data_IF_420091181611
#
_entry.id   IF_420091181611
#
_cell.length_a   1.000
_cell.length_b   1.000
_cell.length_c   1.000
_cell.angle_alpha   90.00
_cell.angle_beta   90.00
_cell.angle_gamma   90.00
#
_symmetry.space_group_name_H-M   'P 1'
#
loop_
_entity.id
_entity.type
_entity.pdbx_description
1 polymer ?
#
# COMPACT_ATOMS: atom_id res chain seq x y z
N UNK A 1 -0.07 -15.52 9.42
CA UNK A 1 -1.12 -14.40 10.00
C UNK A 1 -1.61 -14.22 8.42
N UNK A 2 -0.93 -13.59 7.83
CA UNK A 2 -1.77 -12.89 6.49
C UNK A 2 -2.34 -13.55 5.87
N UNK A 3 -2.27 -14.52 5.84
CA UNK A 3 -3.76 -15.57 4.78
C UNK A 3 -4.59 -16.28 5.87
N UNK A 4 -4.59 -15.55 7.05
CA UNK A 4 -5.46 -16.02 8.25
C UNK A 4 -6.90 -14.68 8.23
N UNK A 5 -6.38 -13.59 7.51
CA UNK A 5 -7.54 -12.42 7.14
C UNK A 5 -8.55 -12.89 7.05
N UNK A 6 -9.89 -12.76 6.95
CA UNK A 6 -11.24 -12.53 6.96
C UNK A 6 -11.42 -12.55 5.37
N UNK A 7 -11.72 -13.12 4.92
CA UNK A 7 -12.38 -12.59 3.30
C UNK A 7 -13.57 -13.55 2.71
N UNK A 8 -14.21 -12.49 1.89
CA UNK A 8 -15.80 -12.38 1.79
C UNK A 8 -16.02 -13.91 1.24
N UNK A 9 -17.07 -14.57 1.59
CA UNK A 9 -17.85 -15.64 1.07
C UNK A 9 -16.64 -16.79 1.51
N UNK A 10 -15.40 -16.56 2.31
CA UNK A 10 -14.41 -17.38 2.47
C UNK A 10 -13.88 -18.18 0.85
N UNK A 11 -13.66 -17.11 -0.11
CA UNK A 11 -13.07 -16.99 -1.38
C UNK A 11 -11.96 -16.45 -1.24
N UNK A 12 -10.52 -17.76 -1.09
CA UNK A 12 -9.17 -17.37 -1.53
C UNK A 12 -8.96 -16.57 -2.18
N UNK A 13 -9.37 -15.73 -3.13
CA UNK A 13 -8.57 -15.12 -4.30
C UNK A 13 -7.39 -14.13 -4.15
N UNK A 14 -7.02 -13.89 -3.23
CA UNK A 14 -5.75 -13.39 -2.62
C UNK A 14 -4.54 -14.28 -3.40
N UNK A 15 -4.37 -13.21 -4.12
CA UNK A 15 -2.43 -13.89 -4.39
C UNK A 15 -1.63 -12.70 -4.37
N UNK A 16 0.23 -13.44 -4.43
CA UNK A 16 1.08 -12.59 -3.59
C UNK A 16 2.23 -12.78 -4.85
N UNK A 17 2.62 -11.39 -5.13
CA UNK A 17 3.82 -12.05 -6.00
C UNK A 17 5.24 -11.38 -5.60
N UNK A 18 6.41 -11.82 -5.16
CA UNK A 18 7.24 -11.59 -4.07
C UNK A 18 8.56 -11.46 -5.86
N UNK A 19 8.93 -10.10 -5.71
CA UNK A 19 9.68 -10.03 -6.73
C UNK A 19 11.14 -9.18 -6.22
N UNK A 20 11.75 -10.21 -6.69
CA UNK A 20 13.63 -10.05 -5.94
C UNK A 20 14.61 -9.59 -7.00
N UNK A 21 14.34 -10.32 -8.21
CA UNK A 21 15.00 -9.85 -9.50
C UNK A 21 15.11 -8.40 -9.39
N UNK A 22 16.91 -8.11 -9.85
CA UNK A 22 16.92 -6.61 -9.88
C UNK A 22 16.68 -5.97 -11.19
N UNK A 23 16.82 -6.66 -12.46
CA UNK A 23 15.81 -5.93 -13.45
C UNK A 23 14.61 -5.75 -13.46
N UNK A 24 13.60 -6.71 -12.98
CA UNK A 24 12.22 -6.57 -12.60
C UNK A 24 12.42 -5.20 -11.48
N UNK A 25 12.85 -5.26 -9.99
CA UNK A 25 12.60 -4.51 -9.36
C UNK A 25 12.78 -2.83 -10.07
N UNK A 26 14.10 -2.87 -10.69
CA UNK A 26 14.34 -1.89 -11.25
C UNK A 26 13.33 -1.12 -12.10
N UNK A 27 12.54 -2.11 -13.01
CA UNK A 27 11.78 -1.49 -14.06
C UNK A 27 10.52 -0.84 -13.32
N UNK A 28 10.17 -1.70 -12.32
CA UNK A 28 9.14 -1.35 -11.30
C UNK A 28 9.22 -0.21 -10.59
N UNK A 29 10.28 0.08 -10.48
CA UNK A 29 10.65 1.66 -9.62
C UNK A 29 10.79 2.19 -10.41
N UNK A 30 11.11 2.18 -11.75
CA UNK A 30 10.83 3.04 -13.15
C UNK A 30 9.87 4.36 -13.31
N UNK A 31 9.21 2.89 -13.14
CA UNK A 31 7.48 3.33 -13.63
C UNK A 31 6.72 3.77 -12.14
N UNK A 32 6.87 3.40 -11.03
CA UNK A 32 6.78 4.11 -9.79
C UNK A 32 7.34 5.60 -9.65
N UNK A 33 8.60 5.77 -10.21
CA UNK A 33 9.13 7.21 -9.85
C UNK A 33 8.55 8.18 -11.13
N UNK A 34 7.74 7.91 -11.97
CA UNK A 34 7.20 8.54 -13.09
C UNK A 34 5.95 9.43 -12.49
N UNK A 35 5.44 8.56 -11.19
CA UNK A 35 4.53 9.08 -10.55
C UNK A 35 4.55 9.66 -9.84
N UNK A 36 5.61 9.04 -8.95
CA UNK A 36 5.78 9.35 -7.23
C UNK A 36 6.25 11.39 -7.55
N UNK A 37 7.24 11.73 -8.65
CA UNK A 37 8.14 12.31 -8.36
C UNK A 37 6.95 13.81 -8.23
N UNK A 38 6.31 14.07 -9.54
CA UNK A 38 5.55 14.56 -9.97
C UNK A 38 4.05 14.83 -8.82
N UNK A 39 3.76 14.01 -7.45
CA UNK A 39 2.90 14.19 -6.96
C UNK A 39 3.77 14.65 -5.92
N UNK A 40 4.69 14.44 -5.35
CA UNK A 40 5.56 14.81 -3.94
C UNK A 40 6.11 16.47 -4.66
N UNK A 41 6.34 16.65 -5.80
CA UNK A 41 6.58 18.05 -6.20
C UNK A 41 5.16 19.17 -6.17
N UNK A 42 4.49 18.53 -6.78
CA UNK A 42 3.19 19.17 -6.44
C UNK A 42 2.28 19.45 -4.89
N UNK A 43 2.96 18.38 -3.93
CA UNK A 43 2.16 18.60 -2.67
C UNK A 43 3.23 19.83 -1.97
N UNK A 44 4.59 19.50 -1.98
CA UNK A 44 5.78 20.33 -1.64
C UNK A 44 5.38 21.59 -1.76
N UNK A 45 4.70 22.79 -3.10
CA UNK A 45 4.48 23.98 -3.16
C UNK A 45 2.72 24.19 -2.05
N UNK A 46 2.01 23.17 -1.69
CA UNK A 46 0.83 23.30 -0.68
C UNK A 46 0.73 23.91 0.97
N UNK A 47 2.13 22.94 1.24
CA UNK A 47 2.42 22.83 2.91
C UNK A 47 3.87 23.22 3.37
N UNK A 48 3.62 23.66 4.51
CA UNK A 48 4.62 24.19 5.22
C UNK A 48 5.03 23.84 6.40
N UNK A 49 4.04 22.36 6.66
CA UNK A 49 4.77 22.31 8.01
C UNK A 49 5.65 21.25 8.24
N UNK A 50 6.75 20.91 9.09
CA UNK A 50 7.75 20.15 9.34
C UNK A 50 7.99 18.58 8.94
N UNK A 51 6.74 18.75 9.45
CA UNK A 51 6.11 16.72 9.20
C UNK A 51 5.68 16.65 7.71
N UNK A 52 5.15 17.39 7.34
CA UNK A 52 5.07 17.21 5.76
C UNK A 52 6.38 17.63 5.07
N UNK A 53 7.15 18.00 5.30
CA UNK A 53 8.54 18.18 4.74
C UNK A 53 9.52 16.80 5.02
N UNK A 54 9.49 16.27 6.47
CA UNK A 54 9.70 14.71 6.47
C UNK A 54 8.91 13.73 5.72
N UNK A 55 7.78 13.90 5.37
CA UNK A 55 7.27 13.17 5.10
C UNK A 55 7.72 13.21 3.74
N UNK A 56 7.76 13.83 2.62
CA UNK A 56 8.29 14.65 1.85
C UNK A 56 9.41 13.76 1.56
N UNK A 57 10.77 14.42 2.24
CA UNK A 57 11.65 13.62 2.04
C UNK A 57 11.99 12.09 2.25
N UNK A 58 11.45 11.91 2.97
CA UNK A 58 11.28 10.46 3.39
C UNK A 58 10.31 9.44 1.67
N UNK A 59 9.49 10.30 1.18
CA UNK A 59 9.16 9.62 -0.01
C UNK A 59 10.12 10.09 -1.16
N UNK A 60 10.50 10.80 -1.14
CA UNK A 60 11.85 10.93 -2.51
C UNK A 60 12.78 9.89 -1.73
N UNK A 61 13.00 10.16 -1.04
CA UNK A 61 14.19 8.53 -0.56
C UNK A 61 13.56 7.60 -0.81
N UNK A 62 12.71 7.08 -0.86
CA UNK A 62 12.01 5.65 -1.08
C UNK A 62 11.88 6.01 -2.61
N UNK A 63 11.51 6.88 -3.60
CA UNK A 63 11.55 6.80 -4.65
C UNK A 63 13.30 6.80 -5.16
N UNK A 64 14.10 7.18 -4.97
CA UNK A 64 15.18 6.90 -5.08
C UNK A 64 15.59 5.65 -4.91
N UNK A 65 15.37 4.94 -4.00
CA UNK A 65 15.66 3.43 -3.60
C UNK A 65 14.93 2.50 -3.55
N UNK A 66 14.10 2.39 -4.36
CA UNK A 66 12.76 1.53 -4.53
C UNK A 66 13.65 -0.18 -4.59
N UNK A 67 14.64 0.18 -5.87
CA UNK A 67 15.19 -1.06 -6.47
C UNK A 67 15.59 -1.77 -5.77
N UNK A 68 16.78 -1.00 -4.40
CA UNK A 68 17.90 -1.45 -3.81
C UNK A 68 17.40 -2.48 -2.69
N UNK A 69 15.48 -2.35 -2.06
CA UNK A 69 15.49 -3.48 -1.41
C UNK A 69 14.99 -4.73 -1.43
N UNK A 70 15.52 -5.56 -0.94
CA UNK A 70 15.75 -6.89 -0.82
C UNK A 70 14.54 -7.72 -2.11
N UNK A 71 13.25 -7.26 -1.76
CA UNK A 71 12.02 -7.19 -2.36
C UNK A 71 11.44 -6.40 -2.38
N UNK A 72 9.98 -6.60 -3.22
CA UNK A 72 9.12 -5.64 -3.54
C UNK A 72 8.21 -7.12 -3.62
N UNK A 73 7.08 -6.84 -2.87
CA UNK A 73 5.53 -7.74 -2.48
C UNK A 73 4.19 -6.98 -3.16
N UNK A 74 3.43 -7.56 -4.09
CA UNK A 74 2.66 -6.91 -5.12
C UNK A 74 1.30 -7.74 -4.59
N UNK A 75 0.04 -7.71 -3.72
CA UNK A 75 -1.14 -8.58 -3.17
C UNK A 75 -1.39 -7.86 -4.67
N UNK A 76 -2.25 -9.26 -5.03
CA UNK A 76 -2.82 -9.57 -6.01
C UNK A 76 -4.50 -10.00 -5.16
N UNK A 77 -5.61 -9.88 -6.48
CA UNK A 77 -6.77 -10.91 -6.40
C UNK A 77 -7.21 -10.82 -7.97
N UNK A 78 -7.76 -12.34 -7.77
CA UNK A 78 -8.11 -12.99 -8.88
C UNK A 78 -9.48 -12.25 -9.39
N UNK A 79 -9.64 -11.60 -9.37
CA UNK A 79 -10.84 -10.80 -9.66
C UNK A 79 -10.63 -8.70 -10.06
N UNK A 80 -11.25 -8.04 -10.87
CA UNK A 80 -11.66 -6.56 -11.18
C UNK A 80 -12.32 -6.32 -9.51
N UNK A 81 -11.88 -4.53 -9.34
CA UNK A 81 -13.04 -3.94 -8.35
C UNK A 81 -14.26 -3.77 -8.94
N UNK A 82 -15.47 -4.12 -8.19
CA UNK A 82 -16.06 -3.50 -8.59
C UNK A 82 -16.76 -2.16 -9.23
N UNK A 83 -17.17 -1.56 -10.19
CA UNK A 83 -17.52 -0.55 -11.32
C UNK A 83 -19.31 -0.49 -10.89
N UNK A 84 -19.12 0.69 -11.29
CA UNK A 84 -20.47 1.54 -11.44
C UNK A 84 -21.57 1.56 -10.37
N UNK A 85 -22.46 2.73 -10.69
CA UNK A 85 -23.29 2.69 -9.50
C UNK A 85 -24.06 1.83 -8.68
N UNK A 86 -24.34 1.84 -7.39
CA UNK A 86 -24.65 1.49 -6.41
C UNK A 86 -24.22 0.07 -6.16
N UNK A 87 -23.03 0.19 -6.33
CA UNK A 87 -21.36 -0.96 -5.88
C UNK A 87 -20.83 -0.81 -4.59
N UNK A 88 -21.43 0.39 -3.41
CA UNK A 88 -20.60 0.33 -2.83
C UNK A 88 -20.28 -0.59 -1.74
N UNK A 89 -21.34 -1.83 -1.65
CA UNK A 89 -21.23 -2.89 -0.58
C UNK A 89 -20.40 -3.94 -1.11
N UNK A 90 -20.48 -3.77 -2.42
CA UNK A 90 -19.55 -4.89 -3.57
C UNK A 90 -17.98 -4.35 -3.20
N UNK A 91 -17.81 -3.25 -3.57
CA UNK A 91 -16.48 -2.53 -3.69
C UNK A 91 -16.23 -2.68 -1.87
N UNK A 92 -16.76 -2.25 -0.74
CA UNK A 92 -16.65 -2.64 0.34
C UNK A 92 -15.94 -3.94 0.24
N UNK A 93 -16.61 -4.54 0.14
CA UNK A 93 -16.59 -6.37 0.28
C UNK A 93 -15.10 -6.96 -0.36
N UNK A 94 -15.18 -6.55 -1.61
CA UNK A 94 -13.64 -6.36 -2.12
C UNK A 94 -12.36 -5.99 -1.59
N UNK A 95 -12.50 -5.42 -1.12
CA UNK A 95 -11.39 -4.57 -0.24
C UNK A 95 -10.79 -4.51 0.84
N UNK A 96 -12.52 -5.15 1.63
CA UNK A 96 -12.30 -6.13 2.92
C UNK A 96 -11.68 -7.06 2.93
N UNK A 97 -11.75 -7.51 1.23
CA UNK A 97 -11.40 -9.05 1.49
C UNK A 97 -9.83 -8.81 1.36
N UNK A 98 -8.99 -8.12 1.31
CA UNK A 98 -7.44 -7.69 0.53
C UNK A 98 -6.62 -7.43 1.55
N UNK A 99 -7.54 -5.76 1.90
CA UNK A 99 -6.37 -5.18 2.70
C UNK A 99 -6.20 -5.62 4.12
N UNK A 100 -6.65 -6.21 4.60
CA UNK A 100 -6.96 -7.01 6.30
C UNK A 100 -5.31 -8.01 6.14
N UNK A 101 -5.49 -8.60 5.05
CA UNK A 101 -4.48 -9.68 4.51
C UNK A 101 -3.06 -9.03 4.11
N UNK A 102 -2.82 -7.91 3.67
CA UNK A 102 -2.03 -6.80 3.12
C UNK A 102 -1.24 -6.47 4.51
N UNK A 103 -2.09 -5.71 5.36
CA UNK A 103 -1.83 -5.25 6.75
C UNK A 103 -1.25 -6.35 7.85
N UNK A 104 -1.97 -7.29 7.64
CA UNK A 104 -1.95 -8.57 8.30
C UNK A 104 -0.26 -9.04 8.38
N UNK A 105 -0.01 -8.58 6.62
CA UNK A 105 1.75 -9.18 6.68
C UNK A 105 2.57 -8.39 6.50
N UNK A 106 2.72 -6.64 6.73
CA UNK A 106 2.90 -5.58 6.93
C UNK A 106 3.31 -5.77 8.58
N UNK A 107 2.35 -6.20 9.70
CA UNK A 107 2.46 -6.34 11.08
C UNK A 107 3.46 -8.04 11.31
N UNK A 108 3.20 -8.64 10.58
CA UNK A 108 3.86 -9.77 10.69
C UNK A 108 5.61 -9.85 10.15
N UNK A 109 5.56 -8.98 9.32
CA UNK A 109 6.95 -8.91 8.72
C UNK A 109 7.50 -7.74 9.60
N UNK A 110 7.55 -7.17 10.18
CA UNK A 110 7.65 -5.86 11.36
C UNK A 110 7.93 -6.75 12.84
N UNK A 111 7.39 -7.46 13.30
CA UNK A 111 7.69 -8.57 14.20
C UNK A 111 8.78 -9.44 13.74
N UNK A 112 8.92 -9.47 12.56
CA UNK A 112 10.31 -10.26 12.15
C UNK A 112 11.70 -9.30 11.87
N UNK A 113 11.52 -8.28 12.25
CA UNK A 113 12.61 -7.65 11.88
C UNK A 113 12.70 -6.60 10.28
N UNK A 114 11.82 -7.01 9.94
CA UNK A 114 11.36 -6.26 8.43
C UNK A 114 10.45 -4.93 8.57
N UNK A 115 11.13 -3.67 8.00
CA UNK A 115 10.25 -2.90 7.82
C UNK A 115 9.58 -2.73 6.13
N UNK A 116 8.44 -2.38 6.26
CA UNK A 116 7.76 -1.92 4.78
C UNK A 116 6.61 -0.77 4.85
N UNK A 117 6.37 -0.45 3.32
CA UNK A 117 5.65 0.66 3.48
C UNK A 117 4.60 -0.03 2.62
N UNK A 118 3.08 0.62 3.06
CA UNK A 118 1.88 0.79 1.51
C UNK A 118 2.17 1.92 0.93
N UNK A 119 1.95 1.47 -0.81
CA UNK A 119 2.62 2.37 -1.16
C UNK A 119 1.56 1.89 -3.13
N UNK A 120 1.34 3.08 -3.67
CA UNK A 120 0.18 2.47 -4.69
C UNK A 120 0.68 3.32 -5.98
N UNK A 121 1.71 4.10 -6.15
CA UNK A 121 2.01 5.15 -7.28
C UNK A 121 1.93 4.13 -8.93
N UNK A 122 2.51 2.82 -8.59
CA UNK A 122 2.87 1.76 -9.45
C UNK A 122 1.25 1.20 -10.46
N UNK A 123 0.13 1.64 -9.56
CA UNK A 123 -1.01 1.38 -10.38
C UNK A 123 -1.46 2.62 -11.04
N UNK A 124 -0.96 3.17 -11.60
CA UNK A 124 -0.79 4.14 -12.55
C UNK A 124 -0.58 3.99 -14.25
N UNK A 125 0.50 2.59 -13.83
CA UNK A 125 1.04 1.99 -14.74
C UNK A 125 1.01 0.41 -14.43
N UNK A 126 -0.02 0.17 -14.29
CA UNK A 126 -0.62 -1.13 -13.91
C UNK A 126 -0.83 -2.30 -14.53
N UNK A 127 -1.35 -1.92 -15.96
CA UNK A 127 -0.95 -2.54 -17.10
C UNK A 127 0.35 -3.35 -17.55
N UNK A 128 1.40 -2.27 -17.57
CA UNK A 128 2.79 -2.27 -17.47
C UNK A 128 3.27 -3.15 -16.69
N UNK A 129 3.12 -2.89 -15.41
CA UNK A 129 3.47 -3.98 -14.48
C UNK A 129 2.41 -5.27 -14.52
N UNK A 130 1.63 -5.23 -15.10
CA UNK A 130 0.91 -6.69 -15.59
C UNK A 130 1.94 -7.59 -16.82
N UNK A 131 2.45 -6.22 -17.95
CA UNK A 131 2.97 -7.09 -18.97
C UNK A 131 3.90 -7.98 -18.13
N UNK A 132 5.02 -6.83 -17.56
CA UNK A 132 6.28 -6.87 -17.44
C UNK A 132 6.27 -8.08 -16.15
N UNK A 133 5.44 -8.73 -15.52
CA UNK A 133 4.87 -9.82 -14.55
C UNK A 133 4.28 -11.18 -15.03
N UNK A 134 4.03 -10.94 -16.05
CA UNK A 134 2.81 -11.89 -16.50
C UNK A 134 1.55 -12.27 -15.86
N UNK A 135 0.80 -10.99 -14.90
CA UNK A 135 -0.07 -11.29 -14.95
C UNK A 135 -1.61 -10.80 -15.47
N UNK A 136 -2.38 -11.80 -15.56
CA UNK A 136 -3.65 -11.49 -16.68
C UNK A 136 -4.37 -10.21 -16.48
N UNK A 137 -5.12 -9.84 -17.55
CA UNK A 137 -5.88 -8.54 -16.85
C UNK A 137 -7.30 -8.83 -16.51
N UNK A 138 -7.48 -9.74 -16.32
CA UNK A 138 -8.53 -10.15 -15.00
C UNK A 138 -8.17 -10.12 -13.49
N UNK A 139 -6.85 -9.91 -12.96
CA UNK A 139 -6.32 -10.47 -11.60
C UNK A 139 -6.03 -8.49 -11.91
N UNK A 140 -6.05 -7.94 -10.14
CA UNK A 140 -5.64 -6.79 -9.71
C UNK A 140 -4.83 -6.85 -8.52
N UNK A 141 -3.54 -5.91 -9.50
CA UNK A 141 -2.52 -5.10 -8.34
C UNK A 141 -3.10 -4.41 -7.23
N UNK A 142 -3.23 -4.74 -5.83
CA UNK A 142 -3.92 -3.95 -4.59
C UNK A 142 -2.87 -2.85 -4.16
N UNK A 143 -1.98 -3.25 -4.50
CA UNK A 143 -0.59 -2.60 -3.32
C UNK A 143 0.34 -2.95 -4.23
N UNK A 144 1.70 -1.90 -3.80
CA UNK A 144 3.23 -2.96 -3.96
C UNK A 144 3.58 -2.22 -2.38
N UNK A 145 4.06 -3.08 -1.54
CA UNK A 145 4.89 -3.09 -0.40
C UNK A 145 6.97 -3.41 -0.76
N UNK A 146 7.50 -2.16 -0.68
CA UNK A 146 8.69 -2.46 -0.53
C UNK A 146 9.30 -3.20 0.89
N UNK A 147 9.92 -4.11 1.17
CA UNK A 147 10.21 -4.70 2.57
C UNK A 147 11.38 -4.92 2.21
N UNK A 148 12.18 -4.76 3.40
CA UNK A 148 13.47 -4.41 3.79
C UNK A 148 13.69 -4.79 5.40
N UNK A 149 15.25 -5.42 5.46
CA UNK A 149 15.29 -4.97 7.25
C UNK A 149 15.55 -3.33 7.28
N UNK A 150 15.05 -2.64 8.18
CA UNK A 150 15.30 -1.68 8.89
C UNK A 150 16.22 -1.22 9.53
N UNK A 151 16.99 -0.35 9.10
CA UNK A 151 18.67 0.05 9.56
C UNK A 151 18.92 0.92 11.05
N UNK A 152 17.17 1.26 11.39
CA UNK A 152 17.28 2.15 12.54
C UNK A 152 17.33 1.24 14.21
N UNK A 153 16.93 1.90 15.06
CA UNK A 153 16.78 0.97 16.01
C UNK A 153 15.22 0.69 16.36
N UNK A 154 14.30 1.70 16.27
CA UNK A 154 12.75 1.16 16.25
C UNK A 154 12.22 1.97 15.12
N UNK A 155 10.70 1.33 15.34
CA UNK A 155 9.80 2.31 14.60
C UNK A 155 8.71 2.62 15.55
N UNK A 156 8.49 3.85 15.84
CA UNK A 156 7.50 4.92 16.55
C UNK A 156 6.25 5.10 15.92
N UNK A 157 5.26 5.12 16.76
CA UNK A 157 3.77 5.44 16.60
C UNK A 157 3.88 6.86 16.25
N UNK A 158 3.25 7.21 14.76
CA UNK A 158 3.20 8.14 14.17
C UNK A 158 2.19 8.93 14.69
N UNK A 159 2.17 10.30 14.52
CA UNK A 159 1.71 11.11 15.71
C UNK A 159 0.06 10.93 14.70
N UNK A 160 -1.37 11.16 15.46
CA UNK A 160 -2.39 10.74 15.16
C UNK A 160 -3.40 11.65 15.75
N UNK A 161 -4.71 12.06 15.05
CA UNK A 161 -5.67 12.61 16.09
C UNK A 161 -5.96 11.99 17.33
N UNK A 162 -6.35 12.89 17.79
CA UNK A 162 -6.69 12.37 19.08
C UNK A 162 -8.17 11.55 19.14
N UNK A 163 -8.35 9.81 19.69
CA UNK A 163 -9.82 9.40 19.48
C UNK A 163 -11.29 10.09 19.57
N UNK A 164 -11.41 10.96 20.31
CA UNK A 164 -12.10 12.03 20.72
C UNK A 164 -12.51 12.63 18.66
N UNK A 165 -11.50 13.11 18.28
CA UNK A 165 -11.91 13.96 16.86
C UNK A 165 -12.49 12.62 15.56
N UNK A 166 -11.86 11.27 16.05
CA UNK A 166 -11.82 10.61 15.22
C UNK A 166 -13.23 9.34 15.11
N UNK A 167 -14.29 9.77 16.82
CA UNK A 167 -14.98 8.40 17.12
C UNK A 167 -16.50 9.29 17.53
N UNK A 168 -17.15 9.21 16.82
CA UNK A 168 -18.60 8.95 17.11
C UNK A 168 -19.71 8.00 17.90
N UNK A 169 -20.08 8.06 18.49
CA UNK A 169 -20.85 7.40 19.67
C UNK A 169 -22.68 7.34 18.78
N UNK A 170 -23.33 6.70 18.18
CA UNK A 170 -23.92 6.37 17.59
C UNK A 170 -24.98 7.43 16.17
N UNK A 171 -23.97 8.36 15.97
CA UNK A 171 -24.65 9.32 15.08
C UNK A 171 -23.17 10.22 14.40
N UNK A 172 -23.34 10.78 13.34
CA UNK A 172 -22.51 11.62 12.71
C UNK A 172 -22.04 12.78 13.68
N UNK A 173 -20.80 13.27 13.90
CA UNK A 173 -20.82 14.09 14.60
C UNK A 173 -21.03 14.48 16.31
N UNK A 174 -21.10 12.91 16.70
CA UNK A 174 -21.52 12.87 18.28
C UNK A 174 -20.60 12.45 18.82
N UNK A 175 -19.62 12.98 20.04
CA UNK A 175 -18.34 12.36 20.07
C UNK A 175 -18.66 11.76 20.95
N UNK A 176 -17.49 10.94 21.28
CA UNK A 176 -17.85 10.06 22.10
C UNK A 176 -16.84 10.57 23.72
N UNK A 177 -17.56 9.89 24.87
CA UNK A 177 -17.39 11.11 26.21
C UNK A 177 -16.76 10.18 27.28
#
# INVERSE_FOLDING_TARGET
>A
VAGHAPVGGNLERNRWIIVTDPELKAEIAHYYSEVGRPYLAASADIRTDERTERVIESSVHLIDHLHEVPALVIPLRLDRPPAGENNEGSAGGWWGSVLPGVWSFQLAARARGLGSTWTTFHLAHEAKISELLGIPSTVSQCALLPVAFYTGDTFHPAPRRPVEEVTYLNGWKQPIR
#
